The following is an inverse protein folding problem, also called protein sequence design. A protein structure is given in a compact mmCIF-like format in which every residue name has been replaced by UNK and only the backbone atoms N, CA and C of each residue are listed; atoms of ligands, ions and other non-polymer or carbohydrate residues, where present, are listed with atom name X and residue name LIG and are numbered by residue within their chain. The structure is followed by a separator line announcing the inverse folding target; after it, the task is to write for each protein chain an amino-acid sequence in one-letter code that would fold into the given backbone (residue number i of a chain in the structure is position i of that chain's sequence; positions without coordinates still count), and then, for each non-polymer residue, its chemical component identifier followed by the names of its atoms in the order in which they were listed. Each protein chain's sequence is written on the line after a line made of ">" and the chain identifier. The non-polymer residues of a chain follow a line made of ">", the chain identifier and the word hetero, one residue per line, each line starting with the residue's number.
data_IF_883046744752
#
_entry.id   IF_883046744752
#
_cell.length_a   1.000
_cell.length_b   1.000
_cell.length_c   1.000
_cell.angle_alpha   90.00
_cell.angle_beta   90.00
_cell.angle_gamma   90.00
#
_symmetry.space_group_name_H-M   'P 1'
#
loop_
_entity.id
_entity.type
_entity.pdbx_description
1 polymer ?
#
# COMPACT_ATOMS: atom_id res chain seq x y z
N UNK A 1 0.97 11.49 5.44
CA UNK A 1 2.68 11.88 5.11
C UNK A 1 3.46 11.70 6.47
N UNK A 2 4.41 11.05 5.88
CA UNK A 2 5.16 10.56 7.28
C UNK A 2 6.06 12.50 7.69
N UNK A 3 5.34 12.07 8.85
CA UNK A 3 5.58 13.54 9.70
C UNK A 3 6.91 13.41 9.83
N UNK A 4 7.09 14.29 8.35
CA UNK A 4 8.50 15.36 7.87
C UNK A 4 8.87 15.97 9.41
N UNK A 5 7.42 16.48 10.34
CA UNK A 5 7.83 17.43 11.56
C UNK A 5 8.77 17.15 12.62
N UNK A 6 8.95 15.99 12.87
CA UNK A 6 9.81 15.26 13.36
C UNK A 6 11.52 15.48 13.03
N UNK A 7 11.47 15.41 11.51
CA UNK A 7 12.58 15.71 11.44
C UNK A 7 12.72 17.35 11.48
N UNK A 8 11.32 17.97 11.63
CA UNK A 8 11.91 19.28 11.16
C UNK A 8 10.75 20.63 12.03
N UNK A 9 11.33 20.46 13.51
CA UNK A 9 10.27 21.12 14.25
C UNK A 9 10.86 22.46 14.18
N UNK A 10 9.73 23.31 13.52
CA UNK A 10 9.75 24.44 13.32
C UNK A 10 10.93 25.41 12.88
N UNK A 11 10.71 25.75 11.40
CA UNK A 11 10.80 26.73 10.56
C UNK A 11 9.93 26.45 9.11
N UNK A 12 10.14 27.60 8.44
CA UNK A 12 9.63 28.00 7.48
C UNK A 12 11.18 27.34 6.24
N UNK A 13 10.71 26.29 5.50
CA UNK A 13 11.94 25.92 5.16
C UNK A 13 12.57 26.78 3.90
N UNK A 14 13.25 27.47 4.50
CA UNK A 14 14.34 28.10 3.72
C UNK A 14 15.09 26.98 3.06
N UNK A 15 15.97 26.61 2.30
CA UNK A 15 16.61 25.79 2.25
C UNK A 15 17.98 26.24 2.61
N UNK A 16 18.59 25.74 3.55
CA UNK A 16 19.69 25.74 4.34
C UNK A 16 21.04 25.47 3.28
N UNK A 17 21.87 25.74 3.02
CA UNK A 17 23.06 25.79 1.82
C UNK A 17 23.80 24.67 2.54
N UNK A 18 23.55 23.13 2.39
CA UNK A 18 23.91 22.19 2.89
C UNK A 18 22.49 20.62 2.77
N UNK A 19 21.86 21.01 2.66
CA UNK A 19 20.70 19.90 2.34
C UNK A 19 21.03 19.19 1.11
N UNK A 20 21.37 18.06 0.83
CA UNK A 20 21.46 16.98 -0.05
C UNK A 20 20.24 17.02 -0.96
N UNK A 21 19.95 16.78 -2.11
CA UNK A 21 19.24 16.37 -3.08
C UNK A 21 18.43 15.12 -2.15
N UNK A 22 16.87 14.69 -2.42
CA UNK A 22 16.81 13.69 -2.57
C UNK A 22 16.32 12.97 -3.28
N UNK A 23 17.17 11.70 -3.37
CA UNK A 23 16.47 10.52 -4.69
C UNK A 23 15.55 9.82 -4.01
N UNK A 24 14.23 9.68 -4.42
CA UNK A 24 13.64 8.63 -4.43
C UNK A 24 13.55 7.66 -5.11
N UNK A 25 13.53 6.19 -4.88
CA UNK A 25 13.41 5.10 -5.62
C UNK A 25 12.25 3.96 -5.17
N UNK A 26 11.66 4.17 -6.19
CA UNK A 26 10.06 3.06 -6.21
C UNK A 26 10.39 1.77 -7.50
N UNK A 27 9.67 0.65 -7.33
CA UNK A 27 9.68 -0.06 -8.43
C UNK A 27 9.03 0.73 -9.16
N UNK A 28 8.30 1.51 -9.68
CA UNK A 28 7.34 2.12 -10.27
C UNK A 28 7.08 3.99 -10.85
N UNK A 29 7.87 4.32 -11.35
CA UNK A 29 7.55 6.04 -11.61
C UNK A 29 6.26 6.18 -12.42
N UNK A 30 5.37 6.95 -12.12
CA UNK A 30 4.26 7.49 -12.84
C UNK A 30 5.09 8.70 -13.60
N UNK A 31 5.33 8.24 -15.10
CA UNK A 31 5.76 9.85 -16.03
C UNK A 31 4.07 10.72 -15.97
N UNK A 32 4.44 11.97 -15.51
CA UNK A 32 3.07 12.86 -15.88
C UNK A 32 2.68 12.67 -17.69
N UNK A 33 1.75 12.43 -17.78
CA UNK A 33 1.48 12.48 -19.11
C UNK A 33 -0.02 13.71 -18.96
N UNK A 34 0.08 14.27 -19.70
CA UNK A 34 -1.19 15.36 -19.88
C UNK A 34 -2.43 14.77 -19.37
N UNK A 35 -2.68 14.93 -18.33
CA UNK A 35 -4.54 15.11 -17.59
C UNK A 35 -4.43 13.99 -16.66
N UNK A 36 -3.76 12.89 -16.65
CA UNK A 36 -3.84 11.52 -16.01
C UNK A 36 -3.50 11.77 -14.14
N UNK A 37 -4.02 11.60 -13.23
CA UNK A 37 -3.85 11.24 -11.64
C UNK A 37 -2.80 10.51 -11.52
N UNK A 38 -1.74 10.50 -10.52
CA UNK A 38 -0.87 9.31 -10.60
C UNK A 38 -1.92 8.27 -9.68
N UNK A 39 -2.10 6.92 -10.28
CA UNK A 39 -2.69 6.02 -9.75
C UNK A 39 -1.51 5.23 -8.24
N UNK A 40 -2.67 5.01 -7.28
CA UNK A 40 -2.06 4.77 -5.68
C UNK A 40 -1.74 5.28 -4.93
N UNK A 41 -2.04 5.29 -3.60
CA UNK A 41 -1.65 6.32 -2.27
C UNK A 41 -0.42 6.30 -2.12
N UNK A 42 0.68 5.70 -2.79
CA UNK A 42 1.94 5.75 -2.79
C UNK A 42 2.88 6.57 -3.26
N UNK A 43 2.44 6.72 -4.84
CA UNK A 43 3.03 7.67 -6.04
C UNK A 43 2.11 8.91 -5.52
N UNK A 44 1.06 9.41 -5.10
CA UNK A 44 0.46 10.59 -4.82
C UNK A 44 1.19 11.27 -3.81
N UNK A 45 1.73 10.36 -2.51
CA UNK A 45 2.28 10.62 -1.09
C UNK A 45 3.40 11.10 -2.03
N UNK A 46 4.02 10.60 -2.16
CA UNK A 46 5.87 11.12 -2.57
C UNK A 46 5.68 11.94 -3.43
N UNK A 47 4.95 12.27 -4.74
CA UNK A 47 4.82 13.12 -5.43
C UNK A 47 4.61 14.32 -4.85
N UNK A 48 3.48 14.44 -3.70
CA UNK A 48 3.23 15.80 -2.84
C UNK A 48 4.53 16.13 -2.29
N UNK A 49 5.49 15.25 -1.74
CA UNK A 49 6.60 15.57 -0.90
C UNK A 49 7.72 16.16 -1.77
N UNK A 50 7.86 15.18 -3.12
CA UNK A 50 8.81 15.73 -4.30
C UNK A 50 8.61 17.21 -4.92
N UNK A 51 7.66 17.47 -4.96
CA UNK A 51 6.76 19.06 -5.45
C UNK A 51 7.58 19.77 -4.99
N UNK A 52 6.99 19.83 -3.31
CA UNK A 52 7.48 20.84 -1.90
C UNK A 52 9.00 20.89 -2.50
N UNK A 53 9.71 19.68 -1.83
CA UNK A 53 11.09 19.62 -1.96
C UNK A 53 12.02 19.60 -3.00
N UNK A 54 11.59 18.73 -4.27
CA UNK A 54 12.09 19.02 -5.34
C UNK A 54 13.26 17.69 -5.90
N UNK A 55 14.14 17.55 -6.56
CA UNK A 55 14.90 15.94 -6.33
C UNK A 55 14.58 15.50 -7.67
N UNK A 56 14.80 14.41 -7.11
CA UNK A 56 14.92 12.77 -8.08
C UNK A 56 13.90 11.88 -8.05
N UNK A 57 13.33 11.35 -8.73
CA UNK A 57 12.28 10.11 -8.57
C UNK A 57 12.89 8.75 -9.54
N UNK A 58 13.53 8.11 -9.61
CA UNK A 58 13.89 7.07 -10.29
C UNK A 58 12.71 5.38 -9.85
N UNK A 59 12.99 4.98 -11.36
CA UNK A 59 12.30 3.67 -11.27
C UNK A 59 11.93 3.20 -12.75
N UNK A 60 11.22 2.27 -12.67
CA UNK A 60 10.50 1.37 -14.25
C UNK A 60 9.72 2.37 -14.74
N UNK A 61 9.53 2.73 -15.96
CA UNK A 61 8.63 3.03 -16.93
C UNK A 61 7.34 2.75 -16.85
N UNK A 62 7.22 1.58 -16.26
CA UNK A 62 6.32 0.75 -16.46
C UNK A 62 6.02 0.23 -18.32
N UNK A 63 6.71 0.65 -19.19
CA UNK A 63 7.11 -0.13 -20.20
C UNK A 63 7.61 -1.29 -20.72
N UNK A 64 7.52 -1.97 -21.45
CA UNK A 64 8.43 -2.99 -21.92
C UNK A 64 9.14 -2.87 -22.78
N UNK A 65 10.54 -3.58 -22.92
CA UNK A 65 11.36 -3.34 -23.64
C UNK A 65 11.87 -4.84 -24.33
N UNK A 66 12.55 -5.53 -25.32
CA UNK A 66 12.94 -6.33 -26.24
C UNK A 66 14.35 -6.53 -25.47
N UNK A 67 15.40 -5.28 -25.24
CA UNK A 67 16.63 -5.65 -24.64
C UNK A 67 16.82 -5.28 -22.99
N UNK A 68 17.37 -5.36 -22.95
CA UNK A 68 17.67 -5.40 -21.20
C UNK A 68 18.46 -3.73 -20.50
N UNK A 69 18.94 -3.24 -21.54
CA UNK A 69 19.38 -1.63 -21.43
C UNK A 69 18.69 -0.58 -22.17
N UNK A 70 17.81 -0.52 -22.63
CA UNK A 70 16.89 0.60 -23.34
C UNK A 70 17.59 1.98 -22.63
N UNK A 71 18.59 1.98 -21.88
CA UNK A 71 18.81 3.63 -21.75
C UNK A 71 17.92 4.14 -20.52
N UNK A 72 18.67 5.08 -19.72
CA UNK A 72 18.10 5.71 -18.60
C UNK A 72 17.11 7.17 -19.61
N UNK A 73 16.26 7.45 -18.85
CA UNK A 73 14.88 8.33 -19.79
C UNK A 73 14.94 9.12 -18.36
N UNK A 74 15.28 10.66 -18.97
CA UNK A 74 15.12 11.43 -17.89
C UNK A 74 14.28 13.05 -18.13
N UNK A 75 13.10 12.97 -17.66
CA UNK A 75 12.51 14.27 -17.92
C UNK A 75 12.44 15.52 -16.58
N UNK A 76 12.37 16.03 -16.63
CA UNK A 76 12.40 17.08 -15.54
C UNK A 76 11.16 18.28 -15.99
N UNK A 77 10.45 18.35 -14.62
CA UNK A 77 8.89 19.09 -14.69
C UNK A 77 9.20 20.19 -13.44
N UNK A 78 9.42 21.64 -13.19
CA UNK A 78 9.75 22.45 -12.35
C UNK A 78 11.30 21.82 -11.90
N UNK A 79 11.22 21.72 -10.30
CA UNK A 79 11.87 21.37 -9.43
C UNK A 79 12.35 19.84 -9.62
N UNK A 80 11.44 18.91 -10.03
CA UNK A 80 11.56 17.22 -10.05
C UNK A 80 12.20 17.01 -11.29
N UNK A 81 12.98 15.78 -11.41
CA UNK A 81 13.68 14.86 -12.09
C UNK A 81 12.89 14.03 -12.03
N UNK A 82 11.78 12.98 -13.06
CA UNK A 82 12.10 12.23 -13.39
C UNK A 82 12.66 11.48 -14.04
N UNK A 83 13.42 10.09 -13.28
CA UNK A 83 14.50 8.67 -14.05
C UNK A 83 13.54 7.81 -14.56
N UNK A 84 13.76 7.20 -15.68
CA UNK A 84 13.16 5.57 -16.03
C UNK A 84 13.62 4.79 -16.83
N UNK A 85 13.88 3.41 -16.34
CA UNK A 85 14.07 2.75 -17.40
C UNK A 85 13.09 1.85 -17.68
N UNK A 86 13.47 1.08 -18.35
CA UNK A 86 12.23 0.07 -18.93
C UNK A 86 12.82 -1.08 -18.66
N UNK A 87 11.84 -2.50 -18.57
CA UNK A 87 12.40 -3.51 -18.11
C UNK A 87 11.95 -4.90 -19.15
N UNK A 88 13.49 -5.55 -19.35
CA UNK A 88 12.20 -6.95 -20.15
C UNK A 88 11.37 -7.16 -19.92
N UNK A 89 10.56 -8.23 -21.03
CA UNK A 89 9.37 -8.62 -20.86
C UNK A 89 9.76 -10.19 -19.71
N UNK A 90 10.59 -10.55 -19.48
CA UNK A 90 10.94 -11.50 -18.99
C UNK A 90 11.53 -11.50 -17.19
N UNK A 91 12.04 -9.84 -17.33
CA UNK A 91 12.12 -9.06 -15.71
C UNK A 91 11.17 -9.13 -15.53
N UNK A 92 10.17 -8.80 -16.17
CA UNK A 92 8.89 -8.07 -15.62
C UNK A 92 8.07 -9.61 -14.95
N UNK A 93 8.01 -10.59 -15.57
CA UNK A 93 7.14 -11.69 -15.43
C UNK A 93 8.49 -12.49 -14.71
N UNK A 94 9.32 -12.74 -14.05
CA UNK A 94 10.15 -13.52 -12.65
C UNK A 94 10.65 -12.34 -11.93
N UNK A 95 10.87 -10.85 -11.87
CA UNK A 95 10.93 -9.88 -10.95
C UNK A 95 9.58 -9.51 -10.46
N UNK A 96 8.86 -9.18 -10.76
CA UNK A 96 7.70 -8.03 -10.99
C UNK A 96 6.37 -9.07 -10.21
N UNK A 97 6.19 -10.03 -11.33
CA UNK A 97 4.84 -11.11 -10.95
C UNK A 97 5.27 -12.30 -10.13
N UNK A 98 6.40 -12.49 -10.77
CA UNK A 98 7.27 -13.70 -9.82
C UNK A 98 7.54 -13.48 -8.35
N UNK A 99 9.08 -13.19 -8.42
CA UNK A 99 9.52 -13.02 -6.40
C UNK A 99 8.44 -12.05 -6.27
N UNK A 100 8.55 -10.77 -6.29
CA UNK A 100 7.85 -9.53 -5.75
C UNK A 100 6.45 -9.93 -5.66
N UNK A 101 5.55 -10.49 -6.38
CA UNK A 101 4.39 -10.47 -5.93
C UNK A 101 3.33 -11.89 -6.32
N UNK A 102 4.52 -12.37 -6.41
CA UNK A 102 4.03 -14.18 -6.29
C UNK A 102 4.82 -15.23 -5.24
N UNK A 103 6.19 -14.46 -4.36
CA UNK A 103 6.89 -14.86 -3.15
C UNK A 103 6.95 -13.86 -2.49
N UNK A 104 7.23 -12.67 -2.33
CA UNK A 104 7.57 -11.97 -1.07
C UNK A 104 6.14 -11.20 -0.54
N UNK A 105 5.48 -11.10 -1.77
CA UNK A 105 3.62 -10.41 -0.97
C UNK A 105 2.99 -11.44 -0.40
N UNK A 106 2.74 -12.74 -0.56
CA UNK A 106 1.71 -13.74 0.08
C UNK A 106 2.62 -13.67 1.09
N UNK A 107 3.80 -14.13 1.17
CA UNK A 107 4.57 -14.21 2.80
C UNK A 107 4.50 -13.47 3.67
N UNK A 108 4.56 -12.03 3.41
CA UNK A 108 4.29 -10.72 3.65
C UNK A 108 3.25 -10.95 4.63
N UNK A 109 1.87 -10.85 3.73
CA UNK A 109 0.51 -11.75 4.07
C UNK A 109 0.52 -12.50 4.83
N UNK A 110 1.08 -13.49 5.00
CA UNK A 110 1.03 -14.63 5.77
C UNK A 110 0.21 -15.96 4.74
N UNK A 111 0.09 -15.50 3.62
CA UNK A 111 -0.43 -16.15 2.48
C UNK A 111 0.74 -16.97 1.96
N UNK A 112 1.12 -18.27 2.86
CA UNK A 112 2.03 -19.20 2.64
C UNK A 112 1.76 -20.40 1.39
N UNK A 113 0.41 -20.23 1.32
CA UNK A 113 -0.27 -21.18 0.78
C UNK A 113 -0.52 -20.78 -0.84
N UNK A 114 -0.15 -19.28 -1.02
CA UNK A 114 -0.32 -18.68 -2.62
C UNK A 114 1.35 -18.66 -2.71
N UNK A 115 2.23 -18.62 -2.06
CA UNK A 115 3.91 -18.62 -2.42
C UNK A 115 3.84 -19.49 -3.22
N UNK A 116 4.94 -18.87 -4.41
CA UNK A 116 6.00 -19.18 -5.47
C UNK A 116 7.40 -19.12 -4.78
N UNK A 117 7.53 -20.63 -4.75
CA UNK A 117 9.13 -20.19 -4.18
C UNK A 117 9.84 -20.89 -5.93
N UNK A 118 10.36 -20.06 -5.99
CA UNK A 118 11.14 -20.01 -7.50
C UNK A 118 12.59 -19.47 -7.46
N UNK A 119 13.70 -20.06 -7.96
CA UNK A 119 14.92 -19.80 -8.03
C UNK A 119 15.22 -19.47 -9.10
N UNK A 120 14.71 -19.19 -10.18
CA UNK A 120 14.83 -17.85 -11.40
C UNK A 120 13.82 -16.77 -10.96
N UNK A 121 13.06 -16.49 -10.23
CA UNK A 121 12.43 -16.19 -10.26
C UNK A 121 12.93 -14.61 -8.77
N UNK A 122 14.21 -15.59 -8.20
CA UNK A 122 14.48 -14.91 -7.20
C UNK A 122 16.30 -14.14 -8.01
N UNK A 123 16.75 -15.05 -8.50
CA UNK A 123 17.85 -14.56 -9.09
C UNK A 123 17.47 -13.30 -10.12
N UNK A 124 15.98 -13.49 -11.04
CA UNK A 124 15.82 -12.09 -11.70
C UNK A 124 15.75 -11.32 -10.71
N UNK A 125 15.79 -11.14 -9.40
CA UNK A 125 14.82 -10.07 -8.76
C UNK A 125 16.11 -9.67 -8.17
N UNK A 126 17.62 -10.57 -7.74
CA UNK A 126 18.69 -9.39 -6.93
C UNK A 126 19.07 -9.04 -8.78
N UNK A 127 19.13 -9.43 -10.11
CA UNK A 127 19.29 -8.82 -11.39
C UNK A 127 19.32 -7.55 -11.41
N UNK A 128 17.18 -7.58 -11.38
CA UNK A 128 16.57 -6.11 -11.15
C UNK A 128 17.16 -4.91 -10.88
N UNK A 129 17.47 -5.93 -9.52
CA UNK A 129 17.85 -4.87 -8.30
C UNK A 129 19.55 -3.84 -8.49
N UNK A 130 20.28 -4.93 -9.33
CA UNK A 130 21.51 -4.23 -9.41
C UNK A 130 21.64 -3.54 -10.61
N UNK A 131 20.76 -3.96 -11.91
CA UNK A 131 20.75 -2.82 -13.05
C UNK A 131 19.45 -2.14 -12.16
N UNK A 132 18.42 -1.95 -11.48
CA UNK A 132 18.36 -0.35 -10.80
C UNK A 132 19.56 0.57 -10.43
N UNK A 133 20.02 -0.58 -9.49
CA UNK A 133 21.46 0.15 -8.82
C UNK A 133 22.58 1.11 -9.28
N UNK A 134 22.85 0.24 -10.76
CA UNK A 134 23.95 0.86 -11.94
C UNK A 134 23.05 2.23 -12.55
N UNK A 135 21.67 2.06 -13.03
CA UNK A 135 21.40 2.96 -13.51
C UNK A 135 21.42 4.33 -12.31
N UNK A 136 20.68 4.38 -11.68
CA UNK A 136 20.32 5.06 -10.23
C UNK A 136 22.29 5.56 -10.07
N UNK A 137 22.78 5.12 -9.61
CA UNK A 137 23.95 5.45 -9.12
C UNK A 137 25.04 6.60 -10.35
N UNK A 138 24.60 6.16 -12.05
CA UNK A 138 24.74 7.07 -13.05
C UNK A 138 24.41 8.53 -12.37
N UNK A 139 23.52 8.89 -11.38
CA UNK A 139 23.01 10.22 -11.84
C UNK A 139 22.64 10.89 -9.88
N UNK A 140 23.90 9.93 -9.37
CA UNK A 140 23.83 10.16 -7.55
C UNK A 140 25.08 11.66 -8.17
N UNK A 141 24.81 12.39 -6.81
CA UNK A 141 25.91 13.40 -6.47
C UNK A 141 26.40 12.73 -4.97
N UNK A 142 27.58 13.45 -4.81
CA UNK A 142 28.08 12.99 -3.61
C UNK A 142 27.04 13.12 -2.21
N UNK A 143 26.65 14.47 -2.25
CA UNK A 143 25.47 14.91 -1.46
C UNK A 143 24.12 14.47 -1.32
N UNK A 144 24.06 13.49 -2.51
CA UNK A 144 22.37 13.22 -2.26
C UNK A 144 21.98 12.27 -1.31
N UNK A 145 20.85 12.40 -0.38
CA UNK A 145 20.07 11.65 -0.24
C UNK A 145 18.94 10.58 -0.98
N UNK A 146 19.63 9.04 -0.35
CA UNK A 146 18.88 7.91 -1.05
C UNK A 146 17.59 7.66 -0.46
N UNK A 147 16.40 7.71 -1.10
CA UNK A 147 15.19 6.59 -0.27
C UNK A 147 14.73 5.69 -0.95
N UNK A 148 14.43 4.42 -0.49
CA UNK A 148 14.29 3.44 -0.98
C UNK A 148 13.01 2.96 -0.74
N UNK A 149 12.34 2.44 -1.50
CA UNK A 149 10.71 2.33 -1.33
C UNK A 149 10.54 0.92 -1.61
N UNK A 150 9.74 0.12 -0.91
CA UNK A 150 9.27 -0.90 -1.06
C UNK A 150 9.44 -2.44 -0.96
N UNK A 151 9.03 -3.16 -0.98
CA UNK A 151 9.62 -4.98 -0.86
C UNK A 151 10.27 -5.01 -2.33
N UNK A 152 10.29 -4.11 -3.63
CA UNK A 152 10.63 -4.62 -4.87
C UNK A 152 12.13 -4.09 -5.03
N UNK A 153 12.12 -3.61 -4.06
CA UNK A 153 13.96 -3.15 -3.99
C UNK A 153 14.40 -3.53 -2.47
N UNK A 154 14.72 -4.43 -1.76
CA UNK A 154 14.92 -4.95 -0.89
C UNK A 154 16.52 -4.56 -1.08
N UNK A 155 17.53 -5.47 -2.00
CA UNK A 155 18.88 -5.31 -2.18
C UNK A 155 19.53 -4.21 -2.73
N UNK A 156 18.58 -3.50 -3.12
CA UNK A 156 19.31 -2.59 -4.15
C UNK A 156 20.78 -1.69 -3.61
N UNK A 157 20.34 -1.46 -1.61
CA UNK A 157 21.38 -0.29 -1.37
C UNK A 157 22.89 -1.72 -1.26
N UNK A 158 22.62 -2.95 -1.16
CA UNK A 158 23.55 -3.41 -1.10
C UNK A 158 24.30 -3.07 -2.41
N UNK A 159 24.10 -3.19 -3.70
CA UNK A 159 24.66 -3.49 -4.41
C UNK A 159 24.71 -1.66 -4.96
N UNK A 160 24.27 -0.97 -4.71
CA UNK A 160 25.12 1.11 -4.42
C UNK A 160 26.12 0.99 -3.82
N UNK A 161 26.30 -0.09 -2.35
CA UNK A 161 27.41 0.12 -1.53
C UNK A 161 28.69 -0.82 -2.16
N UNK A 162 28.30 -1.54 -2.98
CA UNK A 162 29.26 -2.71 -3.77
C UNK A 162 29.82 -1.48 -4.93
N UNK A 163 29.47 -0.33 -5.45
CA UNK A 163 29.45 0.30 -6.56
C UNK A 163 30.09 1.67 -5.85
N UNK A 164 30.97 1.69 -4.68
CA UNK A 164 31.03 2.72 -3.79
C UNK A 164 30.64 3.75 -2.89
N UNK A 165 28.74 3.45 -3.56
CA UNK A 165 28.12 4.96 -2.74
C UNK A 165 28.12 4.55 -1.75
N UNK A 166 28.70 6.06 -1.13
CA UNK A 166 28.59 6.50 0.77
C UNK A 166 27.89 7.24 1.06
N UNK A 167 26.67 7.63 0.17
CA UNK A 167 25.79 8.60 0.26
C UNK A 167 24.70 7.92 1.51
N UNK A 168 24.09 8.47 2.35
CA UNK A 168 23.06 8.39 3.18
C UNK A 168 22.12 7.22 2.45
N UNK A 169 21.24 6.30 2.96
CA UNK A 169 20.64 5.49 1.83
C UNK A 169 19.35 4.69 3.28
N UNK A 170 18.14 5.44 3.01
CA UNK A 170 17.27 5.20 3.86
C UNK A 170 16.13 3.88 2.96
N UNK A 171 15.65 3.04 3.55
CA UNK A 171 14.13 2.48 2.98
C UNK A 171 13.29 2.40 3.70
N UNK A 172 12.43 2.00 3.26
CA UNK A 172 10.65 1.93 3.26
C UNK A 172 9.75 1.12 2.82
N UNK A 173 9.35 0.20 4.26
CA UNK A 173 8.78 -1.08 3.75
C UNK A 173 7.03 -0.62 3.99
N UNK A 174 6.45 -0.40 2.77
CA UNK A 174 4.73 -0.18 2.91
C UNK A 174 4.10 -1.16 3.21
N UNK A 175 4.37 -2.44 3.38
CA UNK A 175 4.08 -3.91 3.44
C UNK A 175 4.21 -4.55 5.21
N UNK A 176 3.29 -4.85 5.90
CA UNK A 176 4.02 -6.13 6.80
C UNK A 176 5.17 -6.60 6.82
N UNK A 177 5.32 -6.20 7.56
CA UNK A 177 6.62 -7.91 8.11
C UNK A 177 6.85 -8.95 8.80
N UNK A 178 6.86 -9.97 8.24
CA UNK A 178 6.19 -11.52 9.70
C UNK A 178 7.20 -11.82 10.37
N UNK A 179 6.67 -12.12 11.32
CA UNK A 179 7.23 -12.70 12.10
C UNK A 179 8.44 -13.89 11.99
N UNK A 180 9.62 -14.38 12.89
CA UNK A 180 10.45 -15.42 12.20
C UNK A 180 9.91 -16.84 11.63
N UNK A 181 8.86 -16.75 12.05
CA UNK A 181 8.42 -18.22 11.67
C UNK A 181 7.96 -18.47 10.69
N UNK A 182 7.12 -17.32 9.75
CA UNK A 182 6.93 -17.32 8.55
C UNK A 182 7.74 -16.76 7.63
N UNK A 183 8.53 -15.24 7.87
CA UNK A 183 9.20 -14.78 7.38
C UNK A 183 10.78 -15.85 6.75
N UNK A 184 11.31 -16.83 7.74
CA UNK A 184 11.80 -17.91 7.50
C UNK A 184 11.35 -19.19 6.56
N UNK A 185 10.46 -18.90 6.11
CA UNK A 185 9.69 -19.47 5.20
C UNK A 185 10.41 -18.83 3.38
N UNK A 186 10.59 -17.45 3.14
CA UNK A 186 11.17 -17.08 1.94
C UNK A 186 12.37 -17.73 1.59
N UNK A 187 12.54 -17.65 0.59
CA UNK A 187 13.59 -18.44 -0.09
C UNK A 187 14.94 -17.26 -0.06
N UNK A 188 16.09 -17.98 0.28
CA UNK A 188 17.31 -16.82 0.23
C UNK A 188 17.02 -15.78 1.33
N UNK A 189 15.96 -16.19 2.23
CA UNK A 189 15.84 -15.70 3.77
C UNK A 189 17.25 -14.63 4.36
N UNK A 190 18.10 -15.53 4.54
CA UNK A 190 19.50 -14.80 4.74
C UNK A 190 19.79 -13.66 4.61
N UNK A 191 19.85 -14.19 2.66
CA UNK A 191 20.67 -12.51 1.52
C UNK A 191 19.48 -11.81 1.86
N UNK A 192 18.28 -11.82 1.65
CA UNK A 192 17.17 -10.57 1.67
C UNK A 192 17.81 -9.80 3.14
N UNK A 193 17.85 -10.78 4.24
CA UNK A 193 17.88 -10.15 5.63
C UNK A 193 19.42 -9.11 5.45
N UNK A 194 20.30 -9.84 4.98
CA UNK A 194 21.89 -9.15 5.22
C UNK A 194 21.53 -7.58 4.14
N UNK A 195 20.91 -8.27 2.65
CA UNK A 195 20.43 -6.78 2.02
C UNK A 195 20.45 -5.56 3.20
N UNK A 196 19.71 -5.45 4.09
CA UNK A 196 19.25 -4.41 5.00
C UNK A 196 20.33 -3.94 5.65
N UNK A 197 21.23 -4.42 5.95
CA UNK A 197 22.74 -4.18 6.47
C UNK A 197 23.63 -3.12 6.03
N UNK A 198 22.79 -2.73 4.54
CA UNK A 198 23.61 -1.83 3.50
C UNK A 198 23.06 -0.54 3.57
N UNK A 199 21.34 -0.48 4.39
CA UNK A 199 21.05 0.80 4.59
C UNK A 199 21.32 1.65 5.97
N UNK A 200 21.19 3.07 6.03
CA UNK A 200 21.48 3.71 7.38
C UNK A 200 20.17 3.69 8.21
N UNK A 201 19.34 3.27 7.57
CA UNK A 201 17.59 3.68 7.66
C UNK A 201 16.52 2.65 7.38
N UNK A 202 16.34 1.88 7.89
CA UNK A 202 14.90 0.63 7.87
C UNK A 202 13.45 1.36 8.47
N UNK A 203 13.20 1.86 8.03
CA UNK A 203 11.72 2.46 8.19
C UNK A 203 10.03 0.99 7.89
N UNK A 204 9.07 1.52 9.09
CA UNK A 204 8.03 0.39 8.73
C UNK A 204 7.00 1.03 9.41
N UNK A 205 5.78 0.79 8.74
CA UNK A 205 4.44 1.02 9.07
C UNK A 205 3.98 0.97 10.39
N UNK A 206 4.32 0.00 11.37
CA UNK A 206 3.87 -0.30 12.49
C UNK A 206 5.08 -0.36 13.45
N UNK A 207 5.02 -0.37 14.80
CA UNK A 207 6.14 -0.70 15.66
C UNK A 207 6.00 -2.68 15.56
N UNK A 208 5.43 -3.04 15.63
CA UNK A 208 5.40 -4.59 15.36
C UNK A 208 5.74 -4.73 13.61
N UNK A 209 6.11 -4.12 13.18
CA UNK A 209 6.73 -5.03 12.14
C UNK A 209 8.02 -4.73 12.29
N UNK A 210 8.63 -3.57 13.07
CA UNK A 210 10.12 -3.45 13.27
C UNK A 210 10.52 -4.19 14.19
N UNK A 211 9.54 -4.66 15.01
CA UNK A 211 10.11 -5.71 15.93
C UNK A 211 9.96 -7.00 15.54
N UNK A 212 9.31 -7.44 14.25
CA UNK A 212 9.24 -8.97 13.60
C UNK A 212 10.56 -8.55 13.41
N UNK A 213 10.89 -7.69 12.51
CA UNK A 213 11.99 -7.66 11.68
C UNK A 213 13.46 -7.89 12.69
N UNK A 214 13.46 -7.23 13.44
CA UNK A 214 14.50 -7.48 14.93
C UNK A 214 14.92 -8.60 14.98
N UNK A 215 13.75 -9.51 15.62
CA UNK A 215 13.58 -11.00 15.44
C UNK A 215 13.92 -11.79 14.73
N UNK A 216 13.46 -11.39 12.98
CA UNK A 216 13.94 -11.71 11.89
C UNK A 216 15.49 -11.82 11.92
N UNK A 217 16.38 -10.72 12.35
CA UNK A 217 17.87 -10.61 12.14
C UNK A 217 18.15 -11.69 13.31
N UNK A 218 17.80 -11.62 14.22
CA UNK A 218 18.47 -12.53 15.52
C UNK A 218 18.23 -14.15 15.33
N UNK A 219 17.43 -13.99 15.02
CA UNK A 219 16.44 -15.82 14.71
C UNK A 219 17.01 -16.63 13.62
N UNK A 220 17.60 -15.25 12.47
CA UNK A 220 18.36 -16.23 11.22
C UNK A 220 20.10 -16.05 11.46
N UNK A 221 20.58 -15.23 12.83
CA UNK A 221 21.78 -15.15 12.44
C UNK A 221 22.19 -14.21 11.68
N UNK A 222 21.42 -13.04 11.21
CA UNK A 222 22.06 -12.42 10.20
C UNK A 222 22.61 -10.87 10.61
N UNK A 223 22.39 -10.49 11.95
CA UNK A 223 23.01 -9.20 12.84
C UNK A 223 22.62 -9.84 14.20
N UNK A 224 21.97 -8.57 14.86
CA UNK A 224 21.31 -8.49 16.59
C UNK A 224 20.94 -7.11 16.58
N UNK A 225 19.96 -6.82 17.22
CA UNK A 225 19.58 -5.83 17.75
C UNK A 225 20.62 -5.02 19.06
N UNK A 226 20.78 -3.85 19.17
CA UNK A 226 22.05 -3.15 19.73
C UNK A 226 21.12 -2.91 21.18
N UNK A 227 20.60 -1.79 20.96
CA UNK A 227 19.78 -0.89 22.10
C UNK A 227 18.97 0.15 21.28
N UNK A 228 17.61 0.31 21.95
CA UNK A 228 16.59 0.73 21.21
C UNK A 228 16.32 0.54 19.96
N UNK A 229 15.90 1.79 19.10
CA UNK A 229 15.90 1.25 17.37
C UNK A 229 17.23 0.82 16.75
N UNK A 230 18.18 0.41 17.72
CA UNK A 230 19.26 0.23 16.65
C UNK A 230 19.64 -1.36 16.34
N UNK A 231 20.42 -1.61 15.14
CA UNK A 231 20.50 -2.93 14.72
C UNK A 231 21.84 -3.24 13.97
N UNK A 232 22.48 -4.01 13.96
CA UNK A 232 23.78 -4.24 13.64
C UNK A 232 23.34 -5.45 12.59
N UNK A 233 24.41 -5.53 11.21
CA UNK A 233 23.99 -6.36 10.39
C UNK A 233 25.23 -6.16 9.41
N UNK A 234 26.05 -7.46 9.39
CA UNK A 234 27.38 -7.76 8.86
C UNK A 234 28.80 -6.54 9.00
N UNK A 235 28.92 -5.88 10.76
CA UNK A 235 29.10 -4.95 11.15
C UNK A 235 28.83 -3.70 10.92
N UNK A 236 27.90 -3.38 10.16
CA UNK A 236 27.35 -2.11 9.86
C UNK A 236 25.66 -1.78 10.70
N UNK A 237 25.76 -0.60 11.48
CA UNK A 237 24.87 -0.24 11.93
C UNK A 237 24.02 0.40 11.43
N UNK A 238 22.50 0.38 11.50
CA UNK A 238 21.10 0.56 11.03
C UNK A 238 20.41 1.17 12.38
N UNK A 239 19.48 1.96 11.71
CA UNK A 239 18.16 2.44 12.49
C UNK A 239 17.34 1.61 12.11
N UNK A 240 16.37 0.59 13.00
CA UNK A 240 14.90 0.11 12.71
C UNK A 240 13.80 1.01 13.23
N UNK A 241 12.71 1.76 12.51
CA UNK A 241 12.05 1.96 13.05
C UNK A 241 10.58 2.50 12.95
N UNK A 242 9.33 2.24 13.05
CA UNK A 242 8.06 2.82 12.89
C UNK A 242 8.23 4.36 12.33
N UNK A 243 7.74 4.21 10.84
CA UNK A 243 7.42 5.83 10.43
C UNK A 243 5.66 5.81 9.80
N UNK A 244 4.62 5.13 10.44
CA UNK A 244 3.30 5.09 10.24
C UNK A 244 3.04 6.76 8.89
N UNK A 245 2.98 6.02 7.69
CA UNK A 245 2.15 6.63 6.80
C UNK A 245 0.46 7.29 6.96
N UNK A 246 0.35 8.46 6.91
CA UNK A 246 -0.81 9.27 6.83
C UNK A 246 -1.43 10.00 5.52
N UNK A 247 -2.43 10.45 5.66
CA UNK A 247 -2.66 11.50 4.58
C UNK A 247 -3.40 12.93 5.32
N UNK A 248 -3.54 13.72 4.48
CA UNK A 248 -3.63 15.15 4.16
C UNK A 248 -4.67 15.07 4.53
N UNK A 249 -5.59 14.82 6.52
CA UNK A 249 -6.97 14.86 6.41
C UNK A 249 -7.41 16.19 6.25
N UNK A 250 -7.12 17.22 6.77
CA UNK A 250 -7.85 18.39 5.92
C UNK A 250 -8.26 18.79 5.13
N UNK A 251 -7.09 18.43 3.67
CA UNK A 251 -7.32 18.53 2.63
C UNK A 251 -8.42 17.55 2.05
N UNK A 252 -8.56 16.35 2.57
CA UNK A 252 -9.20 15.29 2.16
C UNK A 252 -10.85 15.51 2.95
N UNK A 253 -10.67 16.00 3.59
CA UNK A 253 -12.45 16.55 4.43
C UNK A 253 -12.75 17.52 3.46
N UNK A 254 -11.92 18.60 3.21
CA UNK A 254 -12.49 19.47 2.01
C UNK A 254 -12.61 19.30 1.26
N UNK A 255 -12.44 18.12 0.52
CA UNK A 255 -12.92 17.65 -0.86
C UNK A 255 -13.96 16.79 -0.58
N UNK A 256 -14.26 16.37 0.28
CA UNK A 256 -15.31 15.44 0.69
C UNK A 256 -16.43 15.96 1.31
N UNK A 257 -16.32 17.49 1.41
CA UNK A 257 -17.34 18.77 1.59
C UNK A 257 -17.59 19.08 -0.10
N UNK A 258 -16.61 19.44 -0.68
CA UNK A 258 -16.97 19.82 -1.74
C UNK A 258 -17.94 18.69 -2.50
N UNK A 259 -17.53 17.37 -2.66
CA UNK A 259 -17.71 16.42 -3.43
C UNK A 259 -19.46 16.03 -3.20
N UNK A 260 -20.09 16.24 -2.45
CA UNK A 260 -21.22 16.31 -2.17
C UNK A 260 -22.30 16.84 -3.58
N UNK A 261 -21.49 17.49 -4.05
CA UNK A 261 -22.01 18.00 -5.43
C UNK A 261 -22.00 17.53 -6.55
N UNK A 262 -20.61 16.11 -6.39
CA UNK A 262 -20.63 15.58 -7.62
C UNK A 262 -21.63 14.51 -8.01
N UNK A 263 -21.76 14.34 -9.37
CA UNK A 263 -23.01 13.76 -10.14
C UNK A 263 -23.16 12.29 -9.50
N UNK A 264 -21.55 11.56 -9.45
CA UNK A 264 -21.79 10.07 -9.38
C UNK A 264 -22.15 10.09 -7.45
N UNK A 265 -22.00 10.72 -6.84
CA UNK A 265 -22.38 10.69 -5.18
C UNK A 265 -24.08 11.27 -5.49
N UNK A 266 -24.39 12.33 -6.35
CA UNK A 266 -26.01 12.31 -6.32
C UNK A 266 -26.46 11.56 -6.74
N UNK A 267 -26.17 10.96 -7.92
CA UNK A 267 -26.82 9.19 -8.73
C UNK A 267 -27.12 8.24 -7.35
N UNK A 268 -25.61 8.15 -6.86
CA UNK A 268 -25.73 6.63 -5.81
C UNK A 268 -26.91 7.05 -5.02
N UNK A 269 -26.49 8.28 -4.08
CA UNK A 269 -27.60 9.24 -3.28
C UNK A 269 -29.24 8.35 -3.57
N UNK A 270 -29.42 9.31 -4.86
CA UNK A 270 -30.75 9.33 -5.25
C UNK A 270 -31.61 7.05 -5.23
N UNK A 271 -30.31 6.76 -5.90
CA UNK A 271 -30.68 5.26 -6.49
C UNK A 271 -30.53 4.57 -4.59
N UNK A 272 -30.61 5.04 -3.75
CA UNK A 272 -30.21 4.91 -2.50
C UNK A 272 -31.80 4.43 -1.55
N UNK A 273 -32.54 5.89 -2.30
CA UNK A 273 -34.08 6.43 -1.86
C UNK A 273 -34.21 6.14 -0.26
N UNK A 274 -33.32 7.07 0.34
CA UNK A 274 -33.03 6.95 1.76
C UNK A 274 -32.59 5.58 2.52
N UNK A 275 -32.25 4.59 1.40
CA UNK A 275 -31.46 3.78 2.76
C UNK A 275 -29.90 3.64 2.96
N UNK A 276 -29.53 3.12 4.37
CA UNK A 276 -28.46 3.36 4.18
C UNK A 276 -27.36 3.06 3.79
N UNK A 277 -26.37 3.41 3.99
CA UNK A 277 -24.64 2.80 2.88
C UNK A 277 -23.94 2.56 3.64
N UNK A 278 -23.51 1.31 3.56
CA UNK A 278 -22.02 0.46 3.92
C UNK A 278 -21.27 0.88 2.70
N UNK A 279 -20.06 0.83 3.12
CA UNK A 279 -19.02 1.28 1.59
C UNK A 279 -17.97 0.31 2.45
N UNK A 280 -17.30 -0.45 0.97
CA UNK A 280 -15.93 -1.14 1.53
C UNK A 280 -15.36 -0.32 -0.44
N UNK A 281 -14.02 -0.22 0.49
CA UNK A 281 -12.97 0.53 -1.28
C UNK A 281 -11.83 -0.49 -1.01
N UNK A 282 -11.33 -0.97 -1.74
CA UNK A 282 -9.93 -1.83 -2.18
C UNK A 282 -9.86 -2.34 -3.52
N UNK A 283 -8.83 -2.03 -3.57
CA UNK A 283 -8.35 -2.76 -4.94
C UNK A 283 -8.36 -4.20 -4.75
N UNK A 284 -8.56 -5.16 -5.95
CA UNK A 284 -8.39 -6.31 -5.99
C UNK A 284 -7.40 -7.15 -5.53
N UNK A 285 -7.38 -7.65 -4.32
CA UNK A 285 -6.13 -8.02 -3.61
C UNK A 285 -7.01 -9.55 -2.67
N UNK A 286 -5.86 -10.51 -2.42
CA UNK A 286 -6.45 -11.40 -1.19
C UNK A 286 -5.82 -10.75 0.08
N UNK A 287 -5.29 -10.56 0.35
CA UNK A 287 -5.16 -9.58 1.35
C UNK A 287 -5.89 -8.65 2.13
N UNK A 288 -7.24 -8.55 1.24
CA UNK A 288 -8.35 -7.06 1.56
C UNK A 288 -9.16 -7.96 2.38
N UNK A 289 -9.35 -9.36 2.36
CA UNK A 289 -10.87 -10.00 2.81
C UNK A 289 -11.83 -9.50 2.48
N UNK A 290 -11.84 -9.10 0.95
CA UNK A 290 -13.19 -9.12 -0.13
C UNK A 290 -14.10 -10.28 0.27
N UNK A 291 -13.80 -11.52 0.54
CA UNK A 291 -14.96 -12.84 0.68
C UNK A 291 -15.93 -12.94 1.85
N UNK A 292 -15.04 -12.50 3.03
CA UNK A 292 -15.01 -12.47 4.07
C UNK A 292 -15.80 -11.54 4.83
N UNK A 293 -15.73 -10.32 3.94
CA UNK A 293 -16.15 -8.88 4.37
C UNK A 293 -17.67 -9.40 3.69
N UNK A 294 -17.89 -9.56 2.16
CA UNK A 294 -18.75 -10.07 1.85
C UNK A 294 -19.60 -10.79 2.43
N UNK A 295 -19.15 -11.86 2.97
CA UNK A 295 -20.36 -13.20 3.70
C UNK A 295 -20.67 -12.38 5.36
N UNK A 296 -19.52 -11.34 5.78
CA UNK A 296 -20.37 -11.13 6.87
C UNK A 296 -21.27 -9.85 6.61
N UNK A 297 -21.29 -9.21 5.73
CA UNK A 297 -22.70 -8.68 5.44
C UNK A 297 -23.67 -8.74 4.92
N UNK A 298 -23.74 -10.18 3.92
CA UNK A 298 -25.22 -10.98 4.27
C UNK A 298 -25.41 -11.70 5.53
N UNK A 299 -24.66 -12.01 6.27
CA UNK A 299 -24.38 -12.47 7.89
C UNK A 299 -25.40 -11.92 8.75
N UNK A 300 -25.08 -10.42 8.59
CA UNK A 300 -25.63 -9.29 9.45
C UNK A 300 -27.20 -9.00 8.66
N UNK A 301 -27.14 -8.91 7.28
CA UNK A 301 -28.59 -8.79 7.06
C UNK A 301 -29.43 -9.80 7.04
N UNK A 302 -28.89 -11.03 7.42
CA UNK A 302 -29.25 -12.59 7.70
C UNK A 302 -30.16 -12.61 8.99
N UNK A 303 -29.06 -12.26 10.03
CA UNK A 303 -29.48 -11.93 11.18
C UNK A 303 -30.17 -10.72 11.85
N UNK A 304 -30.57 -9.34 11.33
CA UNK A 304 -30.73 -8.39 11.43
C UNK A 304 -31.88 -7.44 10.98
N UNK A 305 -33.14 -8.84 11.04
CA UNK A 305 -34.20 -8.11 10.09
C UNK A 305 -34.90 -7.02 10.28
N UNK A 306 -34.56 -5.95 10.94
CA UNK A 306 -34.47 -4.78 11.36
C UNK A 306 -33.50 -4.16 10.22
N UNK A 307 -32.42 -3.93 9.82
CA UNK A 307 -31.58 -4.16 8.76
C UNK A 307 -31.96 -4.57 7.10
N UNK A 308 -32.82 -5.63 7.59
CA UNK A 308 -33.36 -6.47 6.27
C UNK A 308 -34.44 -5.61 5.80
N UNK A 309 -35.41 -4.87 6.69
CA UNK A 309 -36.61 -4.26 6.64
C UNK A 309 -36.28 -2.75 5.70
N UNK A 310 -34.74 -2.32 6.39
CA UNK A 310 -34.27 -0.80 6.22
C UNK A 310 -33.75 -0.76 4.50
N UNK A 311 -33.36 -2.37 4.17
CA UNK A 311 -32.54 -2.70 2.98
C UNK A 311 -31.55 -1.67 2.97
N UNK A 312 -30.80 -2.00 3.82
CA UNK A 312 -29.48 -1.42 3.85
C UNK A 312 -28.58 -1.80 3.14
N UNK A 313 -27.66 -1.14 2.32
CA UNK A 313 -27.03 -1.71 0.59
C UNK A 313 -25.78 -1.11 1.09
N UNK A 314 -25.06 -2.52 0.57
CA UNK A 314 -23.27 -2.28 0.58
C UNK A 314 -22.72 -1.72 -0.65
N UNK A 315 -21.99 -0.78 -0.51
CA UNK A 315 -21.23 -0.63 -1.90
C UNK A 315 -19.70 -0.77 -2.05
N UNK A 316 -19.65 -1.96 -2.26
CA UNK A 316 -18.37 -2.75 -2.76
C UNK A 316 -17.38 -1.82 -4.03
N UNK A 317 -16.61 -1.35 -4.02
CA UNK A 317 -15.60 -1.11 -5.24
C UNK A 317 -14.15 -1.69 -4.67
N UNK A 318 -13.89 -2.24 -5.96
CA UNK A 318 -12.77 -3.41 -6.03
C UNK A 318 -11.97 -2.99 -7.28
N UNK A 319 -11.80 -1.73 -7.80
CA UNK A 319 -10.74 -1.84 -9.07
C UNK A 319 -9.59 -2.89 -9.33
N UNK A 320 -9.44 -3.28 -10.72
CA UNK A 320 -8.67 -4.32 -10.49
C UNK A 320 -7.24 -3.98 -10.61
N UNK A 321 -6.58 -5.26 -10.34
CA UNK A 321 -4.59 -4.80 -10.12
C UNK A 321 -4.21 -6.52 -10.15
N UNK A 322 -3.03 -6.65 -10.50
CA UNK A 322 -2.33 -7.64 -11.08
C UNK A 322 -2.52 -8.21 -12.09
N UNK A 323 -3.58 -7.88 -13.11
CA UNK A 323 -4.14 -8.42 -13.75
C UNK A 323 -3.49 -9.59 -14.63
N UNK A 324 -1.86 -9.38 -14.63
CA UNK A 324 -1.09 -10.64 -14.87
C UNK A 324 -0.81 -11.52 -13.98
N UNK A 325 -1.45 -12.00 -12.95
CA UNK A 325 -1.19 -12.56 -11.79
C UNK A 325 -2.03 -13.52 -11.83
N UNK A 326 -2.38 -15.01 -12.12
CA UNK A 326 -3.65 -15.78 -12.53
C UNK A 326 -4.61 -15.13 -11.42
N UNK A 327 -3.91 -15.80 -9.58
CA UNK A 327 -4.52 -15.58 -8.77
C UNK A 327 -5.98 -14.60 -8.75
N UNK A 328 -5.14 -13.41 -9.02
CA UNK A 328 -6.30 -12.29 -8.76
C UNK A 328 -7.46 -12.26 -9.91
N UNK A 329 -6.95 -13.02 -11.19
CA UNK A 329 -8.43 -13.26 -11.89
C UNK A 329 -9.17 -13.91 -11.45
N UNK A 330 -9.06 -15.27 -11.07
CA UNK A 330 -9.93 -16.34 -10.07
C UNK A 330 -10.18 -15.70 -9.06
N UNK A 331 -9.81 -15.21 -8.03
CA UNK A 331 -10.68 -14.11 -7.31
C UNK A 331 -11.76 -12.93 -7.40
N UNK A 332 -11.72 -12.29 -8.65
CA UNK A 332 -12.36 -11.69 -9.58
C UNK A 332 -13.75 -12.12 -10.16
N UNK A 333 -13.52 -13.68 -10.50
CA UNK A 333 -14.68 -14.52 -10.74
C UNK A 333 -15.48 -14.66 -9.36
N UNK A 334 -14.67 -15.40 -8.11
CA UNK A 334 -15.29 -15.91 -7.35
C UNK A 334 -15.99 -14.71 -6.13
N UNK A 335 -15.99 -13.43 -6.07
CA UNK A 335 -16.27 -12.34 -5.90
C UNK A 335 -17.60 -12.06 -6.48
N UNK A 336 -17.46 -12.14 -8.22
CA UNK A 336 -18.69 -11.79 -8.82
C UNK A 336 -19.53 -12.92 -8.91
N UNK A 337 -19.33 -14.45 -8.54
CA UNK A 337 -20.52 -15.03 -8.21
C UNK A 337 -21.06 -15.15 -6.94
N UNK A 338 -20.28 -14.75 -5.97
CA UNK A 338 -20.71 -14.02 -4.66
C UNK A 338 -21.30 -12.81 -4.55
N UNK A 339 -21.07 -12.27 -5.00
CA UNK A 339 -21.97 -10.95 -5.36
C UNK A 339 -23.57 -11.13 -6.04
N UNK A 340 -23.19 -12.02 -6.61
CA UNK A 340 -24.79 -12.88 -7.77
C UNK A 340 -25.56 -13.76 -6.55
N UNK A 341 -24.62 -14.75 -5.58
CA UNK A 341 -25.78 -14.98 -5.06
C UNK A 341 -26.03 -14.60 -3.85
N UNK A 342 -25.14 -13.48 -3.23
CA UNK A 342 -26.17 -12.87 -2.12
C UNK A 342 -27.05 -11.79 -2.33
N UNK A 343 -27.17 -11.15 -3.72
CA UNK A 343 -28.14 -10.85 -4.83
C UNK A 343 -29.28 -11.12 -5.02
N UNK A 344 -29.22 -12.66 -5.53
CA UNK A 344 -30.31 -13.79 -5.43
C UNK A 344 -31.02 -14.06 -4.08
N UNK A 345 -30.48 -14.38 -3.23
CA UNK A 345 -30.97 -14.14 -1.85
C UNK A 345 -31.48 -13.66 -0.94
N UNK A 346 -31.23 -12.82 -1.34
CA UNK A 346 -31.64 -11.38 -0.15
C UNK A 346 -31.99 -10.15 -1.00
N UNK A 347 -31.88 -10.08 -2.34
CA UNK A 347 -32.78 -9.22 -3.25
C UNK A 347 -33.93 -9.14 -3.56
N UNK A 348 -34.73 -8.07 -3.52
CA UNK A 348 -35.83 -7.46 -4.31
C UNK A 348 -35.97 -7.01 -5.29
N UNK A 349 -37.20 -7.18 -6.01
CA UNK A 349 -37.44 -6.49 -7.48
C UNK A 349 -37.04 -4.84 -7.48
N UNK A 350 -36.79 -4.18 -5.98
CA UNK A 350 -36.63 -3.07 -5.99
C UNK A 350 -35.06 -2.70 -5.51
N UNK A 351 -34.54 -3.58 -4.87
CA UNK A 351 -33.96 -3.41 -3.67
C UNK A 351 -32.31 -4.80 -4.46
N UNK A 352 -31.35 -4.02 -4.85
CA UNK A 352 -30.01 -4.47 -4.43
C UNK A 352 -29.23 -4.48 -2.98
N UNK A 353 -28.81 -5.43 -2.50
CA UNK A 353 -28.39 -5.90 -1.06
C UNK A 353 -26.83 -5.37 -1.39
N UNK A 354 -25.94 -6.27 -2.26
CA UNK A 354 -24.72 -5.58 -2.64
C UNK A 354 -23.92 -4.89 -4.24
N UNK A 355 -24.04 -3.79 -3.98
CA UNK A 355 -23.61 -3.37 -5.17
C UNK A 355 -21.95 -3.48 -5.68
N UNK A 356 -21.90 -4.52 -6.60
CA UNK A 356 -19.99 -4.49 -6.49
C UNK A 356 -19.48 -3.86 -7.59
N UNK A 357 -18.64 -2.84 -8.18
CA UNK A 357 -17.90 -2.33 -8.86
C UNK A 357 -16.59 -2.58 -9.20
N UNK A 358 -16.34 -3.16 -10.12
CA UNK A 358 -14.77 -3.53 -10.67
C UNK A 358 -14.15 -2.42 -11.50
N UNK A 359 -14.26 -1.19 -10.73
CA UNK A 359 -13.89 0.05 -11.64
C UNK A 359 -13.11 1.14 -10.49
N UNK A 360 -12.16 1.56 -11.21
CA UNK A 360 -11.71 2.91 -10.65
C UNK A 360 -12.65 4.06 -10.84
N UNK A 361 -12.60 4.90 -9.38
CA UNK A 361 -13.20 6.11 -9.30
C UNK A 361 -12.23 6.98 -9.19
N UNK A 362 -12.85 8.39 -9.48
CA UNK A 362 -11.72 9.61 -8.68
C UNK A 362 -11.71 9.63 -7.38
N UNK A 363 -11.04 10.41 -7.16
CA UNK A 363 -10.49 10.80 -5.48
C UNK A 363 -11.82 11.36 -5.33
N UNK A 364 -11.91 12.60 -5.46
CA UNK A 364 -13.35 13.48 -5.26
C UNK A 364 -14.73 12.55 -5.47
N UNK A 365 -14.93 11.60 -6.08
CA UNK A 365 -15.73 10.74 -5.93
C UNK A 365 -15.63 9.45 -4.88
N UNK A 366 -14.79 9.39 -4.53
CA UNK A 366 -14.95 8.44 -3.27
C UNK A 366 -15.00 9.04 -1.95
N UNK A 367 -13.83 10.18 -1.84
CA UNK A 367 -14.33 11.15 -0.62
C UNK A 367 -15.75 11.93 -0.47
N UNK A 368 -16.78 12.04 -1.36
CA UNK A 368 -17.97 12.27 -1.35
C UNK A 368 -18.64 10.79 -0.99
N UNK A 369 -18.63 9.93 -1.87
CA UNK A 369 -18.86 8.57 -1.45
C UNK A 369 -18.59 8.08 0.58
N UNK A 370 -17.76 8.19 0.62
CA UNK A 370 -17.08 7.93 2.49
C UNK A 370 -18.21 8.43 3.24
N UNK A 371 -18.20 10.61 2.83
CA UNK A 371 -18.70 11.08 3.62
C UNK A 371 -20.68 11.24 3.88
N UNK A 372 -21.16 10.12 2.57
CA UNK A 372 -22.67 9.98 2.87
C UNK A 372 -22.61 8.87 3.44
N UNK A 373 -21.50 7.27 3.78
CA UNK A 373 -21.73 6.49 4.06
C UNK A 373 -21.85 6.21 5.62
N UNK A 374 -22.82 5.36 6.09
CA UNK A 374 -22.96 5.88 7.81
C UNK A 374 -22.28 4.09 8.42
N UNK A 375 -21.32 3.34 7.64
CA UNK A 375 -20.79 2.37 7.90
C UNK A 375 -19.14 2.42 6.59
N UNK A 376 -18.14 2.97 7.19
CA UNK A 376 -17.04 2.31 6.49
C UNK A 376 -16.38 0.48 7.31
N UNK A 377 -16.65 -0.16 5.88
CA UNK A 377 -15.69 -1.34 6.16
C UNK A 377 -14.80 -1.87 6.06
N UNK A 378 -13.54 -1.73 6.27
CA UNK A 378 -12.60 -1.60 6.30
C UNK A 378 -11.52 -3.18 6.95
N UNK A 379 -11.91 -3.99 6.57
CA UNK A 379 -11.33 -5.05 7.04
C UNK A 379 -10.33 -6.13 6.22
N UNK A 380 -9.55 -5.80 5.96
CA UNK A 380 -8.40 -6.94 5.25
C UNK A 380 -7.86 -7.97 6.28
N UNK A 381 -7.21 -8.62 5.66
CA UNK A 381 -6.96 -10.26 6.35
C UNK A 381 -5.56 -9.59 7.08
N UNK A 382 -4.93 -8.90 6.52
CA UNK A 382 -3.21 -8.26 6.68
C UNK A 382 -2.94 -6.75 6.01
N UNK A 383 -2.15 -5.79 6.13
CA UNK A 383 -2.10 -4.61 5.53
C UNK A 383 -1.22 -3.48 6.36
N UNK A 384 -0.59 -3.61 5.80
CA UNK A 384 0.85 -2.45 6.34
C UNK A 384 0.29 -1.50 7.25
N UNK A 385 -0.63 -0.55 6.96
CA UNK A 385 -1.43 1.09 7.19
C UNK A 385 -3.02 0.86 6.81
N UNK A 386 -3.09 0.70 5.51
CA UNK A 386 -4.65 0.88 4.88
C UNK A 386 -4.97 2.45 4.81
N UNK A 387 -4.92 3.16 4.18
CA UNK A 387 -4.60 4.56 4.07
C UNK A 387 -6.60 4.90 3.99
N UNK A 388 -7.34 3.92 3.29
CA UNK A 388 -8.63 3.94 3.28
C UNK A 388 -9.77 4.16 4.61
N UNK A 389 -8.91 3.54 5.58
CA UNK A 389 -9.86 3.72 6.86
C UNK A 389 -9.15 5.15 7.18
N UNK A 390 -8.44 5.75 7.05
CA UNK A 390 -7.95 7.38 7.57
C UNK A 390 -8.64 8.65 6.73
N UNK A 391 -8.77 7.82 5.07
CA UNK A 391 -9.58 8.34 4.35
C UNK A 391 -11.13 8.67 4.99
N UNK A 392 -11.55 7.51 4.97
CA UNK A 392 -13.44 6.92 5.52
C UNK A 392 -13.30 8.23 6.58
N UNK A 393 -12.31 7.94 7.61
CA UNK A 393 -13.00 8.86 9.24
C UNK A 393 -12.53 10.42 8.71
N UNK A 394 -11.77 10.65 8.06
CA UNK A 394 -11.48 12.29 7.46
C UNK A 394 -12.37 13.04 6.69
N UNK A 395 -13.52 12.19 5.97
CA UNK A 395 -14.44 12.19 5.17
C UNK A 395 -15.52 12.64 6.06
N UNK A 396 -15.97 11.85 7.19
CA UNK A 396 -17.31 12.38 7.80
C UNK A 396 -17.46 13.30 8.22
N UNK A 397 -18.96 13.73 8.70
CA UNK A 397 -19.63 15.19 8.67
C UNK A 397 -18.93 15.22 10.83
N UNK A 398 -18.47 16.28 11.50
CA UNK A 398 -18.27 16.21 12.33
C UNK A 398 -19.86 16.28 13.76
N UNK A 399 -20.69 16.37 12.84
CA UNK A 399 -22.18 16.49 13.67
C UNK A 399 -22.91 15.37 13.55
N UNK A 400 -22.62 14.45 12.52
CA UNK A 400 -23.08 13.40 12.17
C UNK A 400 -22.35 11.97 11.38
N UNK A 401 -20.86 11.73 12.34
CA UNK A 401 -20.35 10.91 11.81
C UNK A 401 -20.82 9.33 11.67
N UNK A 402 -20.31 9.16 10.26
CA UNK A 402 -20.23 7.47 10.45
C UNK A 402 -19.47 6.74 11.16
N UNK A 403 -19.80 5.51 11.44
CA UNK A 403 -18.84 4.71 11.88
C UNK A 403 -17.86 3.30 11.35
N UNK A 404 -16.76 3.59 11.96
CA UNK A 404 -15.77 2.84 10.88
C UNK A 404 -15.50 1.08 11.24
N UNK A 405 -15.95 0.02 10.52
CA UNK A 405 -15.16 -1.12 11.16
C UNK A 405 -14.24 -1.88 10.80
N UNK A 406 -13.09 -1.54 11.36
CA UNK A 406 -11.86 -2.02 10.90
C UNK A 406 -10.95 -3.00 11.47
N UNK A 407 -10.36 -3.68 10.24
CA UNK A 407 -9.36 -5.05 10.91
C UNK A 407 -8.40 -4.77 12.22
N UNK A 408 -8.43 -5.68 13.19
CA UNK A 408 -7.13 -5.26 13.96
C UNK A 408 -5.82 -5.85 13.29
N UNK A 409 -5.64 -6.01 12.06
CA UNK A 409 -4.61 -6.61 11.46
C UNK A 409 -4.61 -5.34 10.39
N UNK A 410 -5.02 -4.51 10.45
CA UNK A 410 -4.54 -3.28 9.57
C UNK A 410 -3.45 -2.02 10.85
N UNK A 411 -2.26 -2.33 10.26
CA UNK A 411 -1.80 -1.02 10.71
C UNK A 411 -2.38 0.48 10.90
N UNK A 412 -3.39 0.84 10.17
CA UNK A 412 -4.28 2.04 11.15
C UNK A 412 -5.06 1.62 12.18
N UNK A 413 -5.84 0.29 12.52
CA UNK A 413 -6.23 -0.02 13.91
C UNK A 413 -5.42 0.67 15.19
N UNK A 414 -3.79 0.50 15.05
CA UNK A 414 -2.82 1.42 15.78
C UNK A 414 -2.95 2.29 16.20
N UNK A 415 -3.75 3.42 15.26
CA UNK A 415 -3.54 4.87 15.79
C UNK A 415 -5.51 5.11 15.64
N UNK A 416 -6.63 4.75 14.70
CA UNK A 416 -7.76 4.54 14.83
C UNK A 416 -8.34 3.51 15.95
N UNK A 417 -8.49 4.09 17.17
CA UNK A 417 -8.60 3.32 18.47
C UNK A 417 -10.32 3.44 18.51
N UNK A 418 -10.40 4.90 18.13
CA UNK A 418 -12.19 4.60 18.24
C UNK A 418 -12.90 4.19 17.43
N UNK A 419 -12.27 3.11 16.36
CA UNK A 419 -13.41 2.38 15.36
C UNK A 419 -13.66 1.08 15.93
N UNK A 420 -14.29 0.83 15.60
CA UNK A 420 -14.75 -0.70 15.97
C UNK A 420 -14.02 -2.35 16.18
N UNK A 421 -13.13 -2.19 16.00
CA UNK A 421 -12.02 -3.43 15.97
C UNK A 421 -12.82 -4.39 15.83
N UNK A 422 -11.94 -5.40 14.69
CA UNK A 422 -12.93 -6.89 14.31
C UNK A 422 -11.75 -7.21 13.93
N UNK A 423 -11.94 -9.04 13.80
CA UNK A 423 -11.13 -9.85 13.60
C UNK A 423 -11.45 -9.92 12.10
N UNK A 424 -10.90 -9.83 11.03
CA UNK A 424 -11.51 -10.22 9.80
C UNK A 424 -11.80 -11.72 9.32
N UNK A 425 -11.47 -12.31 9.67
CA UNK A 425 -11.68 -14.36 9.70
C UNK A 425 -13.08 -14.60 10.43
N UNK A 426 -13.71 -13.79 11.60
CA UNK A 426 -14.61 -14.10 12.29
C UNK A 426 -15.61 -13.58 11.75
N UNK A 427 -16.28 -13.87 10.96
CA UNK A 427 -17.43 -13.17 10.19
C UNK A 427 -18.67 -13.17 10.33
N UNK A 428 -18.76 -13.99 11.81
CA UNK A 428 -20.41 -13.28 13.00
C UNK A 428 -19.74 -12.05 13.79
N UNK A 429 -18.57 -12.35 14.33
CA UNK A 429 -18.13 -10.93 15.10
C UNK A 429 -18.09 -9.96 14.23
N UNK A 430 -18.04 -9.56 12.87
CA UNK A 430 -17.58 -9.04 11.98
C UNK A 430 -18.80 -8.24 11.57
N UNK A 431 -20.32 -9.25 11.26
CA UNK A 431 -21.31 -8.71 10.99
C UNK A 431 -22.03 -8.29 12.71
N UNK A 432 -21.49 -8.34 13.50
CA UNK A 432 -22.66 -8.27 14.40
C UNK A 432 -21.99 -6.79 14.84
N UNK A 433 -21.28 -6.15 14.29
CA UNK A 433 -20.23 -4.94 14.47
C UNK A 433 -21.16 -4.24 13.28
N UNK A 434 -21.16 -4.36 12.62
CA UNK A 434 -21.84 -3.65 11.29
C UNK A 434 -23.41 -3.56 12.15
#
# INVERSE_FOLDING_TARGET
>A
MINLEVLYKGAAISRSEGDGRLVVVSNRVPLPSSGAPAAGGLAVALESALKVRGGLWFGWSGKTSEECDTGLQCRTIGSLTYAVCDLSRRDIEQYYCGFANRTLWPICHYRLDLANLSESNAAAYFRVNEHFARQVHKLLRPDDIIWVHDYHLIPMARFLRQMGCTNRIGFFLHIPWPGPDVASALPFYQRILRSFGAYDVVGFQTQSDADNFRDCITAANAGRAIDGDECEIDGRRMLVRAFPISIDSEAFAQEARAAEKNSVVKRTLSSLSGRDLVIGVDRLDYSKGLKQRMAAFATFLERSPQAARARVTMLQITPKSRSEVPEYARMQRELEEEAGRINGKLGDVDWTPLRYINKSMSHTALAGLFRMSRIGLVTPLRDGMNLVAKEYVAAQAPDNPGVLVLSQFAGAAQELKSALIVNPYDIEATAAAI
#
